data_IF_607982708180
#
_entry.id   IF_607982708180
#
_cell.length_a   1.000
_cell.length_b   1.000
_cell.length_c   1.000
_cell.angle_alpha   90.00
_cell.angle_beta   90.00
_cell.angle_gamma   90.00
#
_symmetry.space_group_name_H-M   'P 1'
#
loop_
_entity.id
_entity.type
_entity.pdbx_description
1 polymer ?
#
# COMPACT_ATOMS: atom_id res chain seq x y z
N UNK A 1 -55.07 -39.12 -11.59
CA UNK A 1 -54.73 -38.39 -12.32
C UNK A 1 -53.89 -37.27 -11.21
N UNK A 2 -54.56 -36.24 -10.71
CA UNK A 2 -54.13 -35.30 -10.07
C UNK A 2 -53.57 -35.67 -8.78
N UNK A 3 -53.96 -36.56 -7.83
CA UNK A 3 -53.64 -37.17 -6.78
C UNK A 3 -51.72 -37.86 -6.77
N UNK A 4 -51.92 -38.99 -8.01
CA UNK A 4 -50.26 -38.92 -8.68
C UNK A 4 -49.45 -38.14 -8.95
N UNK A 5 -49.53 -36.94 -9.61
CA UNK A 5 -49.19 -35.82 -9.73
C UNK A 5 -48.45 -35.04 -9.10
N UNK A 6 -49.39 -34.72 -7.84
CA UNK A 6 -49.07 -34.32 -6.70
C UNK A 6 -48.35 -34.94 -5.48
N UNK A 7 -48.78 -36.15 -5.91
CA UNK A 7 -47.40 -37.23 -4.90
C UNK A 7 -46.08 -37.28 -5.55
N UNK A 8 -46.00 -37.49 -6.72
CA UNK A 8 -44.86 -37.54 -7.33
C UNK A 8 -43.88 -36.03 -7.16
N UNK A 9 -44.45 -35.27 -7.36
CA UNK A 9 -43.87 -33.95 -7.06
C UNK A 9 -43.65 -33.49 -5.50
N UNK A 10 -44.38 -34.31 -4.86
CA UNK A 10 -43.92 -34.30 -3.07
C UNK A 10 -42.58 -35.54 -3.10
N UNK A 11 -42.65 -36.38 -3.68
CA UNK A 11 -41.54 -37.40 -3.32
C UNK A 11 -40.32 -37.29 -3.81
N UNK A 12 -40.03 -36.04 -5.63
CA UNK A 12 -38.98 -35.84 -5.93
C UNK A 12 -38.66 -34.62 -4.64
N UNK A 13 -39.44 -33.82 -4.39
CA UNK A 13 -39.08 -33.13 -3.43
C UNK A 13 -38.45 -33.45 -2.31
N UNK A 14 -38.71 -34.09 -1.46
CA UNK A 14 -38.34 -35.17 -0.52
C UNK A 14 -36.73 -35.82 -0.77
N UNK A 15 -37.06 -36.43 -2.24
CA UNK A 15 -35.64 -36.83 -2.54
C UNK A 15 -34.48 -36.08 -2.35
N UNK A 16 -34.69 -34.80 -2.82
CA UNK A 16 -33.71 -34.06 -3.16
C UNK A 16 -32.97 -33.20 -1.69
N UNK A 17 -34.74 -33.01 -0.79
CA UNK A 17 -33.54 -32.52 0.79
C UNK A 17 -32.96 -33.44 1.47
N UNK A 18 -33.18 -34.62 1.16
CA UNK A 18 -32.89 -35.81 1.80
C UNK A 18 -31.29 -36.06 1.46
N UNK A 19 -31.43 -36.17 0.22
CA UNK A 19 -29.98 -36.64 -0.54
C UNK A 19 -29.69 -36.12 -2.05
N UNK A 20 -30.04 -35.36 -2.28
CA UNK A 20 -29.65 -34.47 -3.53
C UNK A 20 -29.07 -33.75 -3.19
N UNK A 21 -28.84 -33.17 -2.29
CA UNK A 21 -28.41 -31.58 -1.67
C UNK A 21 -26.70 -32.08 -1.07
N UNK A 22 -26.73 -33.46 -1.18
CA UNK A 22 -25.42 -34.08 -0.04
C UNK A 22 -24.33 -33.40 -0.60
N UNK A 23 -23.84 -34.18 -1.99
CA UNK A 23 -22.55 -33.92 -2.20
C UNK A 23 -22.22 -32.31 -2.32
N UNK A 24 -22.87 -31.36 -2.60
CA UNK A 24 -23.17 -29.53 -2.80
C UNK A 24 -22.76 -29.05 -1.21
N UNK A 25 -23.56 -29.75 -0.06
CA UNK A 25 -23.53 -28.96 1.30
C UNK A 25 -22.10 -29.49 1.89
N UNK A 26 -21.97 -30.84 1.41
CA UNK A 26 -20.57 -31.59 1.55
C UNK A 26 -19.14 -30.79 1.41
N UNK A 27 -19.24 -30.56 -0.02
CA UNK A 27 -18.34 -29.49 -0.75
C UNK A 27 -18.14 -27.81 -0.37
N UNK A 28 -19.48 -27.53 0.50
CA UNK A 28 -19.50 -25.75 0.80
C UNK A 28 -18.91 -26.47 2.37
N UNK A 29 -19.53 -27.28 3.15
CA UNK A 29 -18.90 -27.52 4.51
C UNK A 29 -17.13 -27.71 4.80
N UNK A 30 -16.38 -28.30 3.41
CA UNK A 30 -15.29 -28.64 3.11
C UNK A 30 -14.31 -27.34 3.23
N UNK A 31 -15.09 -26.50 2.58
CA UNK A 31 -14.86 -24.81 2.09
C UNK A 31 -14.64 -24.08 3.12
N UNK A 32 -16.53 -23.66 4.00
CA UNK A 32 -16.44 -23.05 4.69
C UNK A 32 -16.82 -22.46 5.97
N UNK A 33 -17.07 -24.52 6.07
CA UNK A 33 -17.79 -25.32 8.00
C UNK A 33 -18.93 -24.87 7.74
N UNK A 34 -19.26 -25.68 8.92
CA UNK A 34 -21.02 -26.55 9.10
C UNK A 34 -22.28 -25.82 8.88
N UNK A 35 -22.07 -24.15 9.45
CA UNK A 35 -23.31 -23.28 9.51
C UNK A 35 -24.07 -23.57 7.88
N UNK A 36 -23.95 -23.16 6.71
CA UNK A 36 -25.10 -23.35 5.31
C UNK A 36 -25.45 -24.86 5.89
N UNK A 37 -24.74 -25.92 6.07
CA UNK A 37 -25.38 -27.42 5.92
C UNK A 37 -26.23 -27.42 7.15
N UNK A 38 -25.53 -27.04 8.45
CA UNK A 38 -26.56 -27.03 9.87
C UNK A 38 -28.08 -26.54 9.56
N UNK A 39 -27.80 -25.60 8.92
CA UNK A 39 -29.29 -24.79 8.67
C UNK A 39 -30.16 -25.33 7.41
N UNK A 40 -29.83 -25.55 6.36
CA UNK A 40 -29.70 -26.41 5.36
C UNK A 40 -30.62 -27.60 6.12
N UNK A 41 -30.11 -28.14 6.88
CA UNK A 41 -30.72 -29.59 7.17
C UNK A 41 -31.52 -29.86 8.71
N UNK A 42 -31.87 -28.82 9.09
CA UNK A 42 -32.56 -28.35 9.86
C UNK A 42 -33.70 -27.73 9.22
N UNK A 43 -33.84 -27.05 8.48
CA UNK A 43 -35.01 -26.34 7.60
C UNK A 43 -35.38 -28.11 6.51
N UNK A 44 -34.87 -28.87 6.22
CA UNK A 44 -35.09 -29.97 5.19
C UNK A 44 -35.44 -30.63 6.10
N UNK A 45 -35.17 -31.18 7.06
CA UNK A 45 -35.89 -31.88 8.33
C UNK A 45 -37.49 -31.53 8.54
N UNK A 46 -37.40 -30.09 9.16
CA UNK A 46 -38.80 -29.82 9.37
C UNK A 46 -39.49 -29.79 7.95
N UNK A 47 -39.43 -29.23 6.56
CA UNK A 47 -39.80 -29.36 5.16
C UNK A 47 -40.02 -30.63 5.15
N UNK A 48 -39.46 -31.57 5.20
CA UNK A 48 -40.02 -33.08 4.98
C UNK A 48 -40.90 -34.15 5.90
N UNK A 49 -40.59 -33.35 7.22
CA UNK A 49 -41.65 -34.14 8.53
C UNK A 49 -43.21 -33.27 7.36
N UNK A 50 -43.14 -31.88 7.23
CA UNK A 50 -44.66 -31.36 6.23
C UNK A 50 -45.11 -32.03 5.34
N UNK A 51 -43.72 -32.42 4.40
CA UNK A 51 -44.37 -33.39 3.42
C UNK A 51 -44.65 -34.67 3.72
N UNK A 52 -44.17 -35.55 4.69
CA UNK A 52 -44.68 -36.65 5.13
C UNK A 52 -46.27 -36.59 5.58
N UNK A 53 -46.33 -35.33 6.34
CA UNK A 53 -47.76 -35.32 6.49
C UNK A 53 -48.93 -34.83 5.78
N UNK A 54 -48.53 -34.04 4.81
CA UNK A 54 -49.00 -34.03 3.39
C UNK A 54 -49.31 -34.92 3.02
N UNK A 55 -48.55 -36.04 2.09
CA UNK A 55 -48.70 -36.97 1.41
C UNK A 55 -49.68 -38.34 2.33
N UNK A 56 -49.43 -38.51 3.65
CA UNK A 56 -50.39 -39.37 4.20
C UNK A 56 -51.96 -38.66 4.71
N UNK A 57 -52.39 -37.47 4.60
CA UNK A 57 -53.47 -36.87 4.49
C UNK A 57 -53.99 -36.99 2.66
N UNK A 58 -53.28 -36.49 1.91
CA UNK A 58 -53.43 -37.12 0.52
C UNK A 58 -54.40 -38.18 -0.12
N UNK A 59 -53.51 -39.11 0.76
CA UNK A 59 -53.38 -40.48 0.56
C UNK A 59 -55.15 -40.95 0.84
N UNK A 60 -55.15 -40.21 2.63
CA UNK A 60 -56.36 -40.77 3.14
C UNK A 60 -57.63 -39.94 2.22
N UNK A 61 -57.29 -38.89 1.95
CA UNK A 61 -58.55 -38.16 0.78
C UNK A 61 -58.79 -38.67 -0.55
N UNK A 62 -57.56 -39.53 -0.74
CA UNK A 62 -57.74 -40.18 -2.30
C UNK A 62 -58.46 -41.55 -1.88
N UNK A 63 -57.94 -42.57 -0.63
CA UNK A 63 -59.09 -43.31 -0.48
C UNK A 63 -60.40 -43.30 -0.44
N UNK A 64 -60.60 -41.97 0.39
CA UNK A 64 -62.10 -41.95 1.07
C UNK A 64 -62.38 -41.40 -0.47
N UNK A 65 -62.14 -40.63 -1.33
CA UNK A 65 -62.49 -40.36 -2.69
C UNK A 65 -62.79 -42.34 -3.60
N UNK A 66 -61.98 -42.71 -3.56
CA UNK A 66 -62.21 -43.96 -3.91
C UNK A 66 -63.16 -44.84 -3.73
N UNK A 67 -63.25 -45.02 -2.49
CA UNK A 67 -64.55 -45.76 -1.65
C UNK A 67 -65.78 -45.16 -1.49
N UNK A 68 -65.73 -43.50 -1.60
CA UNK A 68 -66.97 -43.02 -2.50
C UNK A 68 -67.57 -43.32 -3.90
N UNK A 69 -66.78 -43.33 -4.74
CA UNK A 69 -67.17 -43.79 -6.15
C UNK A 69 -67.32 -45.19 -6.56
N UNK A 70 -66.76 -46.35 -5.72
CA UNK A 70 -66.99 -47.56 -5.45
C UNK A 70 -68.67 -47.55 -4.78
N UNK A 71 -69.02 -47.12 -3.78
CA UNK A 71 -69.77 -47.11 -3.02
C UNK A 71 -71.27 -46.56 -3.81
N UNK A 72 -71.30 -45.64 -5.23
CA UNK A 72 -71.89 -45.13 -5.91
C UNK A 72 -72.02 -45.96 -6.97
N UNK A 73 -71.15 -46.41 -7.66
CA UNK A 73 -70.53 -47.40 -8.63
C UNK A 73 -70.97 -46.06 -9.97
N UNK A 74 -70.44 -44.96 -9.67
CA UNK A 74 -70.57 -43.90 -10.40
C UNK A 74 -69.69 -42.32 -10.12
N UNK A 75 -69.10 -42.35 -11.13
CA UNK A 75 -68.17 -40.93 -10.88
C UNK A 75 -68.59 -39.43 -10.23
N UNK A 76 -70.39 -39.82 -10.62
CA UNK A 76 -71.02 -38.31 -10.14
C UNK A 76 -71.87 -39.14 -8.43
N UNK A 77 -70.98 -38.10 -7.57
CA UNK A 77 -70.99 -38.27 -5.96
C UNK A 77 -72.13 -37.74 -5.37
N UNK A 78 -73.00 -38.10 -5.06
CA UNK A 78 -74.00 -37.45 -3.87
C UNK A 78 -72.73 -36.90 -2.89
N UNK A 79 -73.38 -35.84 -2.32
CA UNK A 79 -72.49 -34.96 -1.38
C UNK A 79 -72.83 -35.62 0.18
N UNK A 80 -74.03 -36.54 0.29
CA UNK A 80 -74.44 -36.99 1.56
C UNK A 80 -73.61 -39.06 1.60
N UNK A 81 -73.17 -39.35 0.48
CA UNK A 81 -72.16 -40.07 0.25
C UNK A 81 -70.65 -40.05 0.43
N UNK A 82 -70.65 -38.74 -0.72
CA UNK A 82 -69.11 -38.59 -0.20
C UNK A 82 -68.83 -38.11 1.28
N UNK A 83 -69.65 -37.27 1.60
CA UNK A 83 -69.36 -36.80 3.29
C UNK A 83 -69.33 -37.86 4.27
N UNK A 84 -69.57 -38.97 3.58
CA UNK A 84 -69.73 -40.40 4.64
C UNK A 84 -68.20 -41.27 4.52
N UNK A 85 -67.32 -41.17 3.62
CA UNK A 85 -66.25 -41.61 2.86
C UNK A 85 -65.11 -40.64 2.78
N UNK A 86 -65.40 -39.07 3.15
CA UNK A 86 -64.29 -38.15 3.37
C UNK A 86 -65.13 -37.26 4.52
N UNK A 87 -64.48 -37.22 5.87
CA UNK A 87 -64.72 -36.49 7.11
C UNK A 87 -64.56 -34.88 6.88
N UNK A 88 -64.94 -34.50 7.36
CA UNK A 88 -64.48 -32.96 7.58
C UNK A 88 -63.24 -32.52 7.92
N UNK A 89 -63.08 -33.88 9.11
CA UNK A 89 -61.38 -34.06 9.46
C UNK A 89 -60.43 -34.15 8.69
N UNK A 90 -60.33 -34.99 7.78
CA UNK A 90 -59.54 -35.39 6.94
C UNK A 90 -59.13 -33.83 5.84
N UNK A 91 -60.19 -33.16 5.44
CA UNK A 91 -60.52 -31.97 4.76
C UNK A 91 -59.55 -31.16 5.48
N UNK A 92 -59.73 -31.00 6.78
CA UNK A 92 -59.38 -29.88 7.98
C UNK A 92 -57.50 -29.72 7.84
N UNK A 93 -57.49 -31.64 8.16
CA UNK A 93 -55.84 -31.87 8.22
C UNK A 93 -54.98 -31.61 7.18
N UNK A 94 -55.72 -31.87 5.82
CA UNK A 94 -55.18 -31.61 4.61
C UNK A 94 -54.87 -29.65 4.78
N UNK A 95 -56.00 -29.24 4.57
CA UNK A 95 -55.73 -27.45 5.07
C UNK A 95 -54.58 -27.01 5.42
N UNK A 96 -54.63 -27.72 6.34
CA UNK A 96 -53.65 -27.43 7.66
C UNK A 96 -51.96 -27.82 7.13
N UNK A 97 -51.74 -29.15 6.51
CA UNK A 97 -50.82 -29.58 6.05
C UNK A 97 -50.29 -28.63 4.78
N UNK A 98 -51.31 -28.44 4.05
CA UNK A 98 -50.76 -27.13 3.07
C UNK A 98 -50.38 -25.95 3.82
N UNK A 99 -51.04 -25.82 4.19
CA UNK A 99 -50.90 -24.04 5.74
C UNK A 99 -49.32 -23.86 6.02
N UNK A 100 -49.34 -25.60 6.43
CA UNK A 100 -47.73 -25.29 7.11
C UNK A 100 -46.76 -25.62 5.95
N UNK A 101 -46.96 -26.44 4.87
CA UNK A 101 -46.08 -26.26 3.64
C UNK A 101 -45.69 -24.82 3.41
N UNK A 102 -46.34 -24.15 3.47
CA UNK A 102 -46.39 -22.79 3.23
C UNK A 102 -45.86 -22.00 4.29
N UNK A 103 -45.87 -22.21 5.37
CA UNK A 103 -45.12 -21.70 6.19
C UNK A 103 -43.43 -21.80 6.56
N UNK A 104 -43.41 -23.10 6.05
CA UNK A 104 -41.51 -24.06 5.99
C UNK A 104 -41.12 -23.98 4.88
N UNK A 105 -41.80 -23.17 3.51
CA UNK A 105 -41.07 -23.11 2.35
C UNK A 105 -40.13 -21.91 2.74
N UNK A 106 -40.44 -20.73 2.92
CA UNK A 106 -40.11 -19.72 3.32
C UNK A 106 -38.30 -19.74 4.15
N UNK A 107 -38.71 -20.51 4.60
CA UNK A 107 -36.95 -20.77 5.42
C UNK A 107 -36.03 -21.21 4.74
N UNK A 108 -36.30 -22.23 3.90
CA UNK A 108 -35.22 -23.01 2.67
C UNK A 108 -35.00 -21.84 2.15
N UNK A 109 -35.91 -21.39 1.54
CA UNK A 109 -35.74 -19.98 0.08
C UNK A 109 -34.74 -18.46 1.22
N UNK A 110 -35.21 -18.60 2.29
CA UNK A 110 -34.18 -17.24 2.94
C UNK A 110 -32.80 -17.93 3.10
N UNK A 111 -32.69 -19.20 3.59
CA UNK A 111 -31.06 -19.77 3.68
C UNK A 111 -30.51 -19.67 2.54
N UNK A 112 -30.79 -20.02 1.32
CA UNK A 112 -30.51 -19.82 0.00
C UNK A 112 -30.09 -19.23 -0.53
N UNK A 113 -31.03 -17.68 -0.02
CA UNK A 113 -30.88 -16.49 -0.47
C UNK A 113 -30.13 -15.74 0.28
N UNK A 114 -29.74 -15.80 1.47
CA UNK A 114 -28.82 -15.30 2.33
C UNK A 114 -27.60 -15.47 1.86
N UNK A 115 -27.22 -16.94 1.33
CA UNK A 115 -25.94 -17.71 1.49
C UNK A 115 -25.25 -16.83 0.33
N UNK A 116 -26.22 -16.94 -0.58
CA UNK A 116 -26.31 -16.09 -2.47
C UNK A 116 -25.81 -15.04 -2.41
N UNK A 117 -26.09 -14.18 -1.38
CA UNK A 117 -26.10 -12.42 -0.38
C UNK A 117 -24.84 -12.35 -0.44
N UNK A 118 -24.49 -13.27 0.69
CA UNK A 118 -23.28 -13.18 1.06
C UNK A 118 -22.13 -13.62 0.10
N UNK A 119 -22.19 -14.28 -0.39
CA UNK A 119 -21.48 -14.72 -1.55
C UNK A 119 -20.82 -13.63 -2.65
N UNK A 120 -22.60 -12.91 -2.94
CA UNK A 120 -22.35 -11.64 -4.14
C UNK A 120 -21.32 -10.01 -3.12
N UNK A 121 -21.88 -10.30 -1.83
CA UNK A 121 -21.36 -9.50 -1.35
C UNK A 121 -19.96 -9.43 -0.92
N UNK A 122 -19.03 -10.43 -0.86
CA UNK A 122 -17.65 -10.77 -0.86
C UNK A 122 -17.13 -10.60 -1.78
N UNK A 123 -17.69 -11.26 -3.09
CA UNK A 123 -17.44 -10.67 -4.64
C UNK A 123 -16.98 -9.21 -4.49
N UNK A 124 -18.36 -8.87 -4.55
CA UNK A 124 -18.06 -7.20 -4.96
C UNK A 124 -17.01 -6.77 -3.84
N UNK A 125 -17.21 -6.62 -2.48
CA UNK A 125 -15.22 -6.58 -1.40
C UNK A 125 -14.34 -6.75 -2.13
N UNK A 126 -14.29 -8.21 -2.31
CA UNK A 126 -12.82 -8.64 -2.82
C UNK A 126 -12.83 -7.62 -4.14
N UNK A 127 -13.13 -7.02 -5.29
CA UNK A 127 -12.92 -6.26 -6.63
C UNK A 127 -12.21 -4.56 -5.69
N UNK A 128 -13.59 -4.60 -4.96
CA UNK A 128 -13.22 -2.90 -4.33
C UNK A 128 -12.14 -3.02 -3.45
N UNK A 129 -11.68 -4.08 -2.78
CA UNK A 129 -10.57 -4.15 -1.93
C UNK A 129 -9.77 -3.87 -2.82
N UNK A 130 -9.37 -4.77 -4.43
CA UNK A 130 -8.38 -4.88 -4.89
C UNK A 130 -7.80 -3.43 -5.52
N UNK A 131 -9.38 -2.75 -5.96
CA UNK A 131 -9.08 -1.68 -6.61
C UNK A 131 -8.76 -0.85 -5.70
N UNK A 132 -9.31 -0.76 -3.94
CA UNK A 132 -8.31 0.22 -3.05
C UNK A 132 -7.19 -0.19 -2.95
N UNK A 133 -6.43 -1.07 -3.04
CA UNK A 133 -5.36 -1.33 -2.81
C UNK A 133 -4.38 -1.46 -4.09
N UNK A 134 -4.60 -1.33 -5.46
CA UNK A 134 -3.63 -0.69 -6.45
C UNK A 134 -3.75 0.62 -6.59
N UNK A 135 -4.76 1.59 -6.14
CA UNK A 135 -5.40 2.47 -6.06
C UNK A 135 -3.90 3.42 -4.94
N UNK A 136 -3.54 2.96 -3.74
CA UNK A 136 -2.78 3.22 -2.89
C UNK A 136 -0.94 2.72 -3.34
N UNK A 137 -1.04 1.73 -3.88
CA UNK A 137 0.58 1.28 -4.81
C UNK A 137 0.87 2.63 -5.51
N UNK A 138 -0.34 2.66 -6.62
CA UNK A 138 -0.22 3.54 -7.72
C UNK A 138 0.04 5.23 -7.15
N UNK A 139 -0.63 5.61 -5.96
CA UNK A 139 -0.52 6.88 -5.34
C UNK A 139 0.94 7.13 -4.53
N UNK A 140 1.36 6.20 -4.03
CA UNK A 140 2.85 6.02 -3.59
C UNK A 140 3.92 6.15 -4.61
N UNK A 141 3.44 5.06 -5.80
CA UNK A 141 4.57 5.45 -6.72
C UNK A 141 4.46 6.94 -7.62
N UNK A 142 2.76 7.53 -7.45
CA UNK A 142 3.11 8.86 -8.18
C UNK A 142 3.95 10.23 -6.96
N UNK A 143 3.94 9.82 -5.92
CA UNK A 143 4.84 10.87 -5.15
C UNK A 143 6.13 10.48 -4.91
N UNK A 144 7.00 9.70 -5.28
CA UNK A 144 8.13 9.38 -6.06
C UNK A 144 8.39 10.63 -7.30
N UNK A 145 7.77 10.19 -7.80
CA UNK A 145 7.74 11.22 -9.23
C UNK A 145 7.91 13.22 -8.47
N UNK A 146 7.17 13.10 -7.68
CA UNK A 146 6.86 14.52 -7.05
C UNK A 146 8.47 14.65 -6.17
N UNK A 147 9.04 13.94 -5.58
CA UNK A 147 10.04 13.95 -4.72
C UNK A 147 11.39 13.90 -6.00
N UNK A 148 11.44 13.06 -7.08
CA UNK A 148 12.20 13.14 -7.70
C UNK A 148 12.29 14.94 -8.31
N UNK A 149 11.62 15.07 -8.63
CA UNK A 149 11.61 16.90 -9.07
C UNK A 149 11.88 17.47 -7.96
N UNK A 150 11.48 17.76 -7.13
CA UNK A 150 12.23 18.65 -6.01
C UNK A 150 13.87 18.04 -5.64
N UNK A 151 14.10 16.89 -5.78
CA UNK A 151 15.83 15.98 -5.41
C UNK A 151 16.51 17.04 -6.66
N UNK A 152 16.00 17.00 -7.98
CA UNK A 152 16.69 17.30 -9.28
C UNK A 152 16.41 19.24 -8.85
N UNK A 153 15.60 19.20 -8.64
CA UNK A 153 15.88 20.95 -8.67
C UNK A 153 16.90 21.35 -7.44
N UNK A 154 17.12 20.63 -5.99
CA UNK A 154 17.88 20.57 -5.10
C UNK A 154 19.35 20.54 -5.24
N UNK A 155 19.60 19.66 -6.10
CA UNK A 155 20.90 19.16 -7.02
C UNK A 155 21.54 20.73 -7.79
N UNK A 156 20.86 21.49 -8.60
CA UNK A 156 21.09 22.32 -8.96
C UNK A 156 21.16 23.53 -7.94
N UNK A 157 20.03 23.78 -6.92
CA UNK A 157 20.51 24.85 -6.15
C UNK A 157 21.86 24.74 -5.29
N UNK A 158 22.47 23.31 -4.78
CA UNK A 158 23.44 23.18 -4.30
C UNK A 158 24.56 23.46 -5.16
N UNK A 159 24.44 22.94 -5.89
CA UNK A 159 25.86 23.21 -7.12
C UNK A 159 25.86 24.79 -7.41
N UNK A 160 24.79 25.58 -7.67
CA UNK A 160 24.96 26.66 -7.34
C UNK A 160 25.34 27.69 -6.06
N UNK A 161 25.12 27.38 -4.94
CA UNK A 161 25.33 27.65 -3.78
C UNK A 161 26.89 27.21 -3.51
N UNK A 162 27.40 26.29 -4.53
CA UNK A 162 29.07 26.40 -4.35
C UNK A 162 29.58 26.97 -5.26
N UNK A 163 29.12 27.27 -6.72
CA UNK A 163 29.95 27.54 -7.43
C UNK A 163 29.77 29.36 -7.70
N UNK A 164 28.90 29.78 -7.33
CA UNK A 164 28.13 31.15 -7.55
C UNK A 164 29.52 32.13 -6.16
N UNK A 165 29.41 31.48 -5.16
CA UNK A 165 30.59 32.56 -4.42
C UNK A 165 31.74 32.05 -4.59
N UNK A 166 32.14 30.85 -5.08
CA UNK A 166 33.82 30.29 -5.87
C UNK A 166 34.07 31.72 -7.14
N UNK A 167 32.91 31.53 -7.85
CA UNK A 167 33.40 33.06 -8.85
C UNK A 167 33.55 34.05 -8.30
N UNK A 168 32.40 34.56 -7.62
CA UNK A 168 31.87 36.04 -7.48
C UNK A 168 33.91 36.40 -6.64
N UNK A 169 34.47 35.43 -5.37
CA UNK A 169 35.07 35.86 -4.78
C UNK A 169 36.80 35.78 -5.72
N UNK A 170 36.58 34.54 -6.30
CA UNK A 170 37.87 34.50 -7.30
C UNK A 170 37.93 35.71 -8.44
N UNK A 171 37.17 35.83 -9.12
CA UNK A 171 37.02 36.99 -10.29
C UNK A 171 37.48 38.19 -9.64
N UNK A 172 36.59 38.70 -8.44
CA UNK A 172 36.94 39.90 -7.63
C UNK A 172 38.42 39.83 -7.06
N UNK A 173 39.57 38.77 -6.73
CA UNK A 173 40.72 39.09 -6.39
C UNK A 173 41.43 39.26 -7.73
N UNK A 174 41.12 38.29 -8.62
CA UNK A 174 41.95 38.21 -10.28
C UNK A 174 41.97 39.70 -10.76
N UNK A 175 40.70 40.24 -10.35
CA UNK A 175 40.26 41.68 -11.23
C UNK A 175 41.06 42.86 -10.47
N UNK A 176 41.17 42.70 -9.28
CA UNK A 176 41.93 43.68 -7.99
C UNK A 176 43.57 43.74 -8.62
N UNK A 177 44.09 42.31 -8.95
CA UNK A 177 45.60 42.29 -9.10
C UNK A 177 46.00 42.69 -10.42
N UNK A 178 44.92 42.61 -11.33
CA UNK A 178 45.09 43.14 -13.30
C UNK A 178 46.00 43.90 -13.56
N UNK A 179 45.80 44.97 -13.15
CA UNK A 179 46.96 46.30 -12.90
C UNK A 179 48.41 46.35 -12.60
N UNK A 180 48.69 45.26 -11.87
CA UNK A 180 49.96 45.38 -11.68
C UNK A 180 50.64 43.71 -11.92
N UNK A 181 49.63 43.10 -12.82
CA UNK A 181 49.87 42.05 -13.42
C UNK A 181 51.56 41.65 -13.99
N UNK A 182 51.53 42.62 -15.12
CA UNK A 182 52.80 42.30 -15.66
C UNK A 182 54.06 42.47 -14.80
N UNK A 183 53.89 43.48 -13.93
CA UNK A 183 54.83 43.81 -12.66
C UNK A 183 55.38 42.67 -12.07
N UNK A 184 54.42 42.34 -11.27
CA UNK A 184 53.98 40.97 -10.52
C UNK A 184 55.20 40.24 -11.01
N UNK A 185 54.82 39.26 -12.34
CA UNK A 185 55.53 38.53 -13.44
C UNK A 185 57.23 38.98 -13.71
N UNK A 186 57.55 40.57 -13.61
CA UNK A 186 58.62 40.44 -13.52
C UNK A 186 59.41 40.37 -12.69
N UNK A 187 59.16 40.24 -11.03
CA UNK A 187 59.59 40.15 -9.80
C UNK A 187 60.65 38.47 -9.95
N UNK A 188 61.73 38.39 -9.45
CA UNK A 188 62.67 37.02 -9.31
C UNK A 188 61.71 36.39 -8.42
N UNK A 189 61.13 36.59 -7.85
CA UNK A 189 60.50 34.87 -6.45
C UNK A 189 58.76 34.77 -7.43
N UNK A 190 58.55 35.35 -8.82
CA UNK A 190 57.37 35.08 -9.25
C UNK A 190 57.33 33.47 -9.95
N UNK A 191 58.11 33.08 -10.25
CA UNK A 191 57.72 31.48 -10.79
C UNK A 191 58.34 30.26 -9.85
N UNK A 192 59.12 30.96 -8.71
CA UNK A 192 59.27 30.16 -7.95
C UNK A 192 58.21 30.05 -6.52
N UNK A 193 57.76 31.47 -6.30
CA UNK A 193 56.65 31.12 -5.09
C UNK A 193 55.30 31.84 -5.68
N UNK A 194 54.92 32.86 -6.70
CA UNK A 194 53.80 33.15 -6.96
C UNK A 194 53.13 32.61 -7.88
N UNK A 195 54.20 32.40 -8.90
CA UNK A 195 53.30 31.38 -10.17
C UNK A 195 52.43 30.01 -9.65
N UNK A 196 53.25 29.13 -8.53
CA UNK A 196 52.60 28.04 -8.49
C UNK A 196 50.99 28.18 -7.42
N UNK A 197 51.30 29.08 -6.68
CA UNK A 197 50.08 29.46 -5.74
C UNK A 197 48.79 30.16 -6.96
N UNK A 198 49.13 31.14 -7.81
CA UNK A 198 48.23 31.41 -8.63
C UNK A 198 47.53 30.88 -9.61
N UNK A 199 48.65 29.27 -9.75
CA UNK A 199 48.17 28.23 -10.52
C UNK A 199 47.19 27.28 -9.45
N UNK A 200 47.47 27.17 -8.54
CA UNK A 200 46.40 26.35 -7.74
C UNK A 200 45.25 26.86 -7.24
N UNK A 201 45.30 28.13 -7.04
CA UNK A 201 43.93 28.87 -7.14
C UNK A 201 43.35 28.52 -7.91
N UNK A 202 43.57 29.17 -9.33
CA UNK A 202 42.63 28.95 -10.85
C UNK A 202 42.81 27.39 -11.31
N UNK A 203 43.70 26.39 -10.46
CA UNK A 203 42.93 24.79 -10.76
C UNK A 203 41.84 24.58 -9.71
N UNK A 204 41.69 25.60 -9.00
CA UNK A 204 40.41 25.30 -7.67
C UNK A 204 39.24 26.18 -7.68
N UNK A 205 39.67 27.45 -8.19
CA UNK A 205 38.33 28.12 -8.47
C UNK A 205 38.04 28.51 -9.70
N UNK A 206 39.20 28.19 -10.40
CA UNK A 206 38.89 29.19 -11.98
C UNK A 206 37.76 28.21 -12.57
N UNK A 207 36.99 28.69 -13.88
CA UNK A 207 35.69 28.27 -14.57
C UNK A 207 36.43 26.41 -15.02
N UNK A 208 37.59 26.15 -15.36
CA UNK A 208 37.75 24.98 -15.66
C UNK A 208 36.85 23.90 -14.51
N UNK A 209 37.59 23.86 -13.41
CA UNK A 209 36.50 23.18 -12.28
C UNK A 209 35.24 23.67 -11.73
N UNK A 210 34.97 24.75 -12.25
CA UNK A 210 33.49 25.44 -11.81
C UNK A 210 32.75 25.08 -12.68
N UNK A 211 33.04 23.88 -14.11
CA UNK A 211 32.33 23.69 -14.83
C UNK A 211 32.07 21.90 -14.39
N UNK A 212 33.06 21.69 -13.89
CA UNK A 212 32.57 20.36 -13.12
C UNK A 212 32.07 20.12 -12.28
N UNK A 213 31.75 21.13 -11.41
CA UNK A 213 30.71 20.93 -9.89
C UNK A 213 29.69 20.78 -10.29
N UNK A 214 28.71 21.17 -10.89
CA UNK A 214 27.19 20.76 -11.39
C UNK A 214 27.39 19.66 -12.03
N UNK A 215 27.79 18.72 -13.06
CA UNK A 215 28.02 17.45 -13.21
C UNK A 215 28.08 16.27 -12.36
N UNK A 216 29.15 16.35 -11.30
CA UNK A 216 29.50 15.98 -9.98
C UNK A 216 28.24 15.91 -8.99
N UNK A 217 27.79 17.45 -8.53
CA UNK A 217 26.54 17.41 -8.03
C UNK A 217 25.36 16.13 -8.58
N UNK A 218 24.85 16.51 -9.68
CA UNK A 218 23.85 16.11 -10.45
C UNK A 218 24.06 14.62 -10.06
N UNK A 219 25.12 13.71 -10.61
CA UNK A 219 25.99 12.53 -10.23
C UNK A 219 25.03 11.84 -8.93
N UNK A 220 25.70 12.54 -7.83
CA UNK A 220 25.53 12.33 -6.60
C UNK A 220 23.37 12.19 -6.64
N UNK A 221 23.21 13.18 -7.04
CA UNK A 221 21.57 13.61 -6.50
C UNK A 221 20.71 12.32 -7.66
N UNK A 222 21.63 12.02 -8.63
CA UNK A 222 20.78 10.72 -9.99
C UNK A 222 21.26 9.55 -9.22
N UNK A 223 22.42 9.39 -8.30
CA UNK A 223 22.36 8.19 -7.65
C UNK A 223 21.57 7.82 -6.77
N UNK A 224 21.62 8.48 -5.99
CA UNK A 224 20.30 8.74 -4.79
C UNK A 224 18.82 8.29 -5.27
N UNK A 225 18.29 9.20 -6.57
CA UNK A 225 17.18 8.38 -6.67
C UNK A 225 16.92 7.16 -7.67
N UNK A 226 18.28 6.99 -8.18
CA UNK A 226 17.84 5.62 -8.52
C UNK A 226 18.03 4.34 -7.63
N UNK A 227 18.75 4.90 -6.40
CA UNK A 227 18.62 3.90 -5.46
C UNK A 227 17.18 4.30 -4.71
N UNK A 228 16.61 4.99 -4.41
CA UNK A 228 15.62 5.02 -3.81
C UNK A 228 14.06 4.50 -4.04
N UNK A 229 13.82 4.59 -5.60
CA UNK A 229 13.01 4.16 -6.36
C UNK A 229 12.80 2.72 -5.98
N UNK A 230 13.83 2.21 -5.60
CA UNK A 230 13.94 0.84 -5.60
C UNK A 230 13.01 -0.09 -4.50
N UNK A 231 12.76 0.99 -3.56
CA UNK A 231 12.11 0.99 -2.17
C UNK A 231 10.90 0.85 -2.34
N UNK A 232 10.22 1.36 -3.42
CA UNK A 232 8.83 1.08 -3.48
C UNK A 232 8.47 0.81 -4.80
N UNK A 233 9.42 0.19 -6.12
CA UNK A 233 9.34 -0.68 -6.90
C UNK A 233 8.63 -2.34 -6.76
N UNK A 234 8.62 -2.04 -5.54
CA UNK A 234 7.59 -4.05 -5.10
C UNK A 234 7.13 -4.24 -4.07
N UNK A 235 6.20 -2.56 -4.12
CA UNK A 235 5.41 -2.54 -2.94
C UNK A 235 4.07 -3.47 -3.64
N UNK A 236 3.23 -3.18 -4.60
CA UNK A 236 2.56 -4.25 -5.52
C UNK A 236 2.53 -6.04 -4.88
N UNK A 237 3.79 -6.19 -5.35
CA UNK A 237 4.19 -7.90 -4.95
C UNK A 237 4.19 -8.16 -3.20
N UNK A 238 4.98 -6.81 -2.42
CA UNK A 238 4.79 -7.59 -1.07
C UNK A 238 3.07 -7.38 -0.76
N UNK A 239 1.89 -6.60 -1.16
CA UNK A 239 0.90 -6.51 -1.11
C UNK A 239 -0.15 -8.04 -1.52
N UNK A 240 0.69 -8.26 -2.49
CA UNK A 240 -0.11 -9.57 -3.03
C UNK A 240 -0.07 -10.64 -2.50
N UNK A 241 1.26 -10.52 -1.91
CA UNK A 241 2.03 -11.57 -0.80
C UNK A 241 1.38 -11.76 0.20
N UNK A 242 1.05 -10.69 1.21
CA UNK A 242 1.18 -10.64 2.20
C UNK A 242 -0.60 -10.01 2.56
N UNK A 243 -1.82 -9.68 1.49
CA UNK A 243 -2.96 -9.41 1.95
C UNK A 243 -3.41 -11.11 1.86
N UNK A 244 -3.45 -11.69 0.74
CA UNK A 244 -3.86 -13.37 0.20
C UNK A 244 -4.83 -13.49 1.81
N UNK A 245 -3.70 -13.94 2.74
CA UNK A 245 -4.82 -14.74 4.14
C UNK A 245 -5.64 -13.60 4.77
N UNK A 246 -5.02 -12.30 5.30
CA UNK A 246 -6.36 -11.64 5.26
C UNK A 246 -7.98 -11.63 5.04
N UNK A 247 -7.25 -11.17 3.71
CA UNK A 247 -8.60 -11.24 2.89
C UNK A 247 -9.26 -12.20 3.15
N UNK A 248 -8.55 -13.78 2.70
CA UNK A 248 -9.68 -15.09 2.99
C UNK A 248 -10.38 -14.76 3.99
N UNK A 249 -9.42 -14.44 5.28
CA UNK A 249 -10.10 -14.72 6.09
C UNK A 249 -11.02 -13.61 6.67
N UNK A 250 -11.49 -12.85 5.71
CA UNK A 250 -12.60 -11.63 5.87
C UNK A 250 -14.17 -12.71 5.28
N UNK A 251 -13.31 -12.74 4.25
CA UNK A 251 -14.63 -13.59 3.50
C UNK A 251 -15.24 -14.96 3.73
N UNK A 252 -14.32 -15.83 3.86
CA UNK A 252 -14.45 -17.49 4.71
C UNK A 252 -15.83 -16.54 6.01
N UNK A 253 -15.27 -15.36 6.93
CA UNK A 253 -16.32 -15.25 7.65
C UNK A 253 -17.94 -15.13 7.63
N UNK A 254 -17.94 -14.61 6.31
CA UNK A 254 -19.12 -13.79 5.51
C UNK A 254 -19.81 -15.23 4.99
N UNK A 255 -18.76 -16.10 4.31
CA UNK A 255 -19.44 -17.24 3.25
C UNK A 255 -20.03 -17.89 4.20
N UNK A 256 -19.19 -18.26 5.10
CA UNK A 256 -19.39 -19.28 6.75
C UNK A 256 -21.11 -19.13 6.87
N UNK A 257 -21.73 -18.04 6.81
CA UNK A 257 -23.05 -17.41 7.24
C UNK A 257 -23.30 -17.83 9.07
N UNK A 258 -22.03 -18.09 9.67
CA UNK A 258 -21.70 -17.77 11.10
C UNK A 258 -22.84 -17.26 11.84
N UNK A 259 -23.09 -17.31 13.06
CA UNK A 259 -24.07 -16.57 13.70
C UNK A 259 -23.38 -14.66 13.72
N UNK A 260 -22.41 -14.62 13.48
CA UNK A 260 -21.51 -12.85 13.74
C UNK A 260 -21.29 -12.71 12.13
N UNK A 261 -21.43 -13.53 11.20
CA UNK A 261 -20.77 -13.50 9.46
C UNK A 261 -21.08 -11.77 9.03
N UNK A 262 -22.03 -11.19 9.44
CA UNK A 262 -22.13 -9.94 8.76
C UNK A 262 -21.55 -8.88 9.56
N UNK A 263 -21.67 -8.77 11.02
CA UNK A 263 -20.84 -8.12 12.09
C UNK A 263 -19.58 -7.71 11.85
N UNK A 264 -18.92 -9.46 11.72
CA UNK A 264 -17.37 -9.56 11.89
C UNK A 264 -17.06 -8.65 10.65
N UNK A 265 -17.38 -9.41 9.37
CA UNK A 265 -17.33 -8.46 7.91
C UNK A 265 -16.98 -7.09 7.90
N UNK A 266 -18.42 -6.67 8.48
CA UNK A 266 -18.59 -5.10 8.53
C UNK A 266 -17.65 -4.91 9.89
N UNK A 267 -17.09 -5.62 10.87
CA UNK A 267 -15.97 -4.53 11.84
C UNK A 267 -14.63 -4.92 10.56
N UNK A 268 -14.69 -5.78 10.31
CA UNK A 268 -12.78 -6.15 9.51
C UNK A 268 -12.90 -5.88 8.00
N UNK A 269 -13.94 -5.80 7.24
CA UNK A 269 -13.81 -5.90 6.18
C UNK A 269 -13.20 -4.08 5.62
N UNK A 270 -13.66 -3.09 5.93
CA UNK A 270 -13.37 -1.36 6.03
C UNK A 270 -11.80 -1.28 6.83
N UNK A 271 -11.44 -2.07 7.81
CA UNK A 271 -10.08 -1.77 8.61
C UNK A 271 -8.78 -2.62 7.76
N UNK A 272 -9.26 -3.80 6.93
CA UNK A 272 -7.97 -4.41 6.56
C UNK A 272 -7.71 -3.08 5.27
N UNK A 273 -8.74 -2.54 4.39
CA UNK A 273 -8.18 -1.42 3.64
C UNK A 273 -7.64 -0.44 4.58
N UNK A 274 -8.04 -0.20 5.79
CA UNK A 274 -7.32 0.98 6.88
C UNK A 274 -6.14 0.45 7.12
N UNK A 275 -5.68 -0.64 7.08
CA UNK A 275 -4.37 -1.08 7.42
C UNK A 275 -3.02 -1.02 6.01
N UNK A 276 -3.76 -1.25 4.90
CA UNK A 276 -3.09 -0.62 3.70
C UNK A 276 -3.07 0.66 3.53
N UNK A 277 -3.71 1.60 3.62
CA UNK A 277 -3.76 2.79 3.45
C UNK A 277 -2.76 3.65 4.82
N UNK A 278 -2.78 3.10 5.65
CA UNK A 278 -1.88 3.72 6.69
C UNK A 278 -0.15 2.72 6.37
N UNK A 279 -0.28 1.50 5.77
CA UNK A 279 0.92 1.13 5.50
C UNK A 279 1.68 2.29 4.10
N UNK A 280 1.28 2.35 3.24
CA UNK A 280 0.90 3.09 1.98
C UNK A 280 1.58 4.76 2.51
N UNK A 281 0.55 5.19 3.56
CA UNK A 281 0.74 6.12 4.03
C UNK A 281 2.04 6.91 4.96
N UNK A 282 2.69 5.51 5.36
CA UNK A 282 3.81 5.27 6.19
C UNK A 282 4.70 5.61 4.95
N UNK A 283 5.09 4.62 3.79
CA UNK A 283 5.92 4.99 2.73
C UNK A 283 6.03 7.02 2.56
N UNK A 284 4.98 7.30 2.02
CA UNK A 284 4.75 8.72 1.71
C UNK A 284 5.35 9.60 2.68
N UNK A 285 5.33 9.22 4.27
CA UNK A 285 6.19 10.26 5.56
C UNK A 285 6.93 9.82 5.23
N UNK A 286 7.87 8.46 5.08
CA UNK A 286 9.51 7.50 4.94
C UNK A 286 10.01 8.98 4.09
N UNK A 287 9.34 9.31 2.85
CA UNK A 287 10.20 10.08 1.87
C UNK A 287 10.06 11.53 2.16
N UNK A 288 9.12 11.97 2.11
CA UNK A 288 8.80 13.25 2.49
C UNK A 288 10.12 13.72 3.74
N UNK A 289 9.90 13.59 4.75
CA UNK A 289 11.09 13.08 5.75
C UNK A 289 12.31 13.45 5.43
N UNK A 290 12.44 12.86 4.56
CA UNK A 290 14.26 12.64 3.80
C UNK A 290 14.69 13.57 2.70
N UNK A 291 13.52 13.85 1.83
CA UNK A 291 13.31 15.21 1.09
C UNK A 291 13.74 16.33 2.02
N UNK A 292 12.70 16.70 3.03
CA UNK A 292 13.27 17.69 4.08
C UNK A 292 14.53 18.08 4.58
N UNK A 293 15.25 16.40 5.27
CA UNK A 293 16.41 16.63 5.38
C UNK A 293 17.41 16.78 4.51
N UNK A 294 17.10 16.33 3.16
CA UNK A 294 18.17 16.43 1.94
C UNK A 294 18.08 17.96 1.88
N UNK A 295 16.57 18.76 1.51
CA UNK A 295 16.21 19.71 0.92
C UNK A 295 17.57 20.83 2.14
N UNK A 296 18.15 20.68 3.11
CA UNK A 296 18.51 21.67 4.03
C UNK A 296 19.83 21.14 4.34
N UNK A 297 20.31 20.39 3.57
CA UNK A 297 22.54 20.02 2.92
C UNK A 297 22.53 21.16 2.38
N UNK A 298 21.67 22.50 1.31
CA UNK A 298 22.13 23.20 0.87
C UNK A 298 22.60 24.71 1.75
N UNK A 299 21.61 24.78 2.32
CA UNK A 299 22.27 25.42 3.75
C UNK A 299 23.74 25.01 4.60
N UNK A 300 23.56 23.99 4.92
CA UNK A 300 24.89 23.68 5.46
C UNK A 300 26.37 24.25 3.97
N UNK A 301 26.29 23.46 2.89
CA UNK A 301 26.76 23.55 1.73
C UNK A 301 27.42 25.30 2.21
N UNK A 302 26.14 26.07 1.67
CA UNK A 302 26.51 27.85 1.93
C UNK A 302 27.19 28.16 3.02
N UNK A 303 27.07 27.40 4.33
CA UNK A 303 28.30 27.93 5.51
C UNK A 303 29.42 27.22 4.82
N UNK A 304 29.76 26.31 4.72
CA UNK A 304 30.98 25.73 4.51
C UNK A 304 31.70 26.23 3.37
N UNK A 305 30.86 26.98 2.30
CA UNK A 305 31.39 27.38 1.06
C UNK A 305 32.25 29.30 1.60
N UNK A 306 30.60 29.74 2.16
CA UNK A 306 31.28 30.90 3.02
C UNK A 306 32.96 30.91 4.16
N UNK A 307 32.97 29.76 4.26
CA UNK A 307 34.23 29.72 4.78
C UNK A 307 35.45 28.80 4.17
N UNK A 308 35.52 28.62 3.22
CA UNK A 308 36.41 28.49 2.12
C UNK A 308 36.44 29.53 1.38
N UNK A 309 35.77 30.43 0.80
CA UNK A 309 35.49 31.83 0.42
C UNK A 309 36.61 32.84 1.21
N UNK A 310 36.55 32.60 2.61
CA UNK A 310 37.04 33.60 3.22
C UNK A 310 38.82 33.66 2.92
N UNK A 311 39.11 32.56 2.51
CA UNK A 311 40.96 32.07 2.42
C UNK A 311 40.91 32.19 1.00
N UNK A 312 39.98 33.26 0.19
CA UNK A 312 40.01 33.70 -0.88
C UNK A 312 40.57 35.23 -1.06
N UNK A 313 39.65 35.91 -0.23
CA UNK A 313 39.59 37.36 0.13
C UNK A 313 40.02 38.11 0.11
N UNK A 314 41.50 37.87 0.99
CA UNK A 314 42.74 39.11 1.09
C UNK A 314 43.63 38.60 0.37
N UNK A 315 44.10 37.77 -1.08
CA UNK A 315 44.86 37.21 -1.42
C UNK A 315 44.90 38.59 -2.53
N UNK A 316 43.88 39.37 -3.14
CA UNK A 316 44.29 41.01 -3.88
C UNK A 316 45.02 42.19 -3.16
N UNK A 317 45.06 42.16 -2.17
CA UNK A 317 45.60 42.94 -0.94
C UNK A 317 46.75 42.82 -0.14
N UNK A 318 47.04 41.65 -0.23
CA UNK A 318 48.51 41.26 0.14
C UNK A 318 49.39 40.97 -0.74
N UNK A 319 48.54 40.95 -1.54
CA UNK A 319 50.00 40.93 -3.31
C UNK A 319 50.33 42.15 -3.66
N UNK A 320 48.96 43.25 -3.39
CA UNK A 320 49.35 44.63 -3.88
C UNK A 320 49.89 45.31 -2.83
N UNK A 321 49.76 45.46 -0.99
CA UNK A 321 51.05 45.30 -0.26
C UNK A 321 52.20 45.08 -0.74
N UNK A 322 52.81 43.94 -1.03
CA UNK A 322 53.67 43.53 -1.18
C UNK A 322 54.60 44.25 -2.58
N UNK A 323 53.86 44.05 -3.85
CA UNK A 323 54.28 44.95 -4.67
C UNK A 323 54.17 46.51 -4.56
N UNK A 324 53.77 47.12 -3.64
CA UNK A 324 53.93 48.46 -3.12
C UNK A 324 55.37 48.30 -2.64
N UNK A 325 56.10 47.29 -1.80
CA UNK A 325 56.97 47.43 -0.55
C UNK A 325 58.31 47.81 -1.44
N UNK A 326 58.39 48.69 -1.95
CA UNK A 326 60.05 48.98 -2.55
C UNK A 326 61.16 49.36 -1.88
N UNK A 327 62.00 48.77 -1.97
CA UNK A 327 62.52 47.99 -3.13
C UNK A 327 62.24 46.37 -2.98
N UNK A 328 61.81 46.15 -1.89
CA UNK A 328 61.79 44.62 -0.96
C UNK A 328 60.63 43.32 -1.82
N UNK A 329 59.86 43.81 -2.84
CA UNK A 329 58.87 43.27 -3.45
C UNK A 329 59.03 42.06 -3.66
N UNK A 330 59.91 41.53 -4.29
CA UNK A 330 60.27 40.07 -4.59
C UNK A 330 60.41 39.32 -3.10
N UNK A 331 61.19 40.04 -2.20
CA UNK A 331 61.34 39.27 -1.19
C UNK A 331 60.21 39.09 -0.01
N UNK A 332 59.42 40.32 0.31
CA UNK A 332 57.90 40.39 0.44
C UNK A 332 56.98 38.98 -0.10
N UNK A 333 57.25 38.67 -1.43
CA UNK A 333 56.06 37.71 -2.46
C UNK A 333 57.02 36.38 -1.79
N UNK A 334 58.10 36.39 -1.78
CA UNK A 334 58.66 35.16 -1.19
C UNK A 334 58.43 34.03 0.21
N UNK A 335 58.40 36.11 1.33
CA UNK A 335 57.76 35.34 2.57
C UNK A 335 56.49 34.90 2.61
N UNK A 336 55.81 35.39 1.24
CA UNK A 336 54.05 35.04 2.15
C UNK A 336 53.61 33.93 0.99
N UNK A 337 54.69 33.54 -0.10
CA UNK A 337 54.18 32.39 -1.23
C UNK A 337 53.95 30.79 -0.06
N UNK A 338 54.78 30.50 0.31
CA UNK A 338 54.82 29.42 1.53
C UNK A 338 53.23 29.02 1.90
N UNK A 339 53.35 30.41 2.77
CA UNK A 339 51.76 30.10 3.58
C UNK A 339 50.28 30.12 2.74
N UNK A 340 50.42 30.95 1.54
CA UNK A 340 49.11 30.88 0.51
C UNK A 340 49.53 29.55 -0.16
N UNK A 341 50.98 28.76 -0.77
CA UNK A 341 50.59 27.52 -0.75
C UNK A 341 50.08 26.39 -0.08
N UNK A 342 50.12 26.48 1.42
CA UNK A 342 49.53 25.55 2.49
C UNK A 342 48.13 26.14 2.20
N UNK A 343 47.67 27.40 2.73
CA UNK A 343 46.36 27.78 2.24
C UNK A 343 45.76 27.25 1.69
N UNK A 344 46.23 27.22 0.23
CA UNK A 344 45.75 26.49 -1.28
C UNK A 344 45.52 25.05 -0.84
N UNK A 345 45.72 24.02 -0.53
CA UNK A 345 46.41 23.17 -0.33
C UNK A 345 45.26 22.83 1.07
N UNK A 346 44.94 23.25 1.89
CA UNK A 346 43.99 23.18 2.61
C UNK A 346 42.44 23.73 2.52
N UNK A 347 42.41 24.61 1.40
CA UNK A 347 41.02 25.20 0.90
C UNK A 347 40.70 23.99 -0.14
N UNK A 348 41.72 23.20 -1.03
CA UNK A 348 41.40 21.73 -1.76
C UNK A 348 40.88 21.14 -0.61
N UNK A 349 41.36 20.19 0.70
CA UNK A 349 40.78 19.65 1.16
C UNK A 349 39.40 19.78 1.49
N UNK A 350 38.80 21.27 1.68
CA UNK A 350 37.64 21.80 2.05
C UNK A 350 36.54 21.35 1.12
N UNK A 351 37.13 21.59 0.06
CA UNK A 351 36.07 21.52 -1.55
C UNK A 351 35.84 20.12 -1.80
N UNK A 352 36.91 19.16 -1.49
CA UNK A 352 36.70 17.80 -1.19
C UNK A 352 35.63 17.39 -0.11
N UNK A 353 35.84 18.01 0.74
CA UNK A 353 34.69 17.62 2.03
C UNK A 353 34.00 18.33 1.86
N UNK A 354 33.60 19.20 0.81
CA UNK A 354 31.46 19.32 0.77
C UNK A 354 31.40 18.26 -0.23
N UNK A 355 32.25 17.74 -1.25
CA UNK A 355 31.57 16.75 -2.45
C UNK A 355 31.34 15.00 -1.67
N UNK A 356 32.26 15.10 -0.31
CA UNK A 356 32.14 14.14 0.94
C UNK A 356 31.14 13.76 1.41
N UNK A 357 30.30 15.18 1.91
CA UNK A 357 29.19 15.63 2.48
C UNK A 357 27.76 15.02 2.21
N UNK A 358 28.33 15.79 0.69
CA UNK A 358 27.00 15.58 -0.27
C UNK A 358 26.48 14.00 -0.24
N UNK A 359 27.48 13.20 -0.74
CA UNK A 359 27.94 11.79 -0.48
C UNK A 359 27.40 11.09 0.19
N UNK A 360 27.99 11.53 1.68
CA UNK A 360 27.71 11.01 2.80
C UNK A 360 25.76 11.56 3.40
N UNK A 361 25.68 12.25 3.20
CA UNK A 361 23.94 12.44 3.45
C UNK A 361 23.09 11.69 2.39
N UNK A 362 23.56 11.75 1.14
CA UNK A 362 22.12 11.12 0.69
C UNK A 362 22.44 9.63 0.77
N UNK A 363 23.93 9.15 0.78
CA UNK A 363 23.43 7.92 1.52
C UNK A 363 23.33 7.73 2.89
N UNK A 364 23.11 7.95 3.94
CA UNK A 364 22.42 8.36 4.88
C UNK A 364 21.03 8.13 5.00
N UNK A 365 20.83 9.29 4.25
CA UNK A 365 19.15 9.43 3.91
C UNK A 365 18.54 8.00 3.38
N UNK A 366 19.08 7.62 2.26
CA UNK A 366 18.58 6.33 1.83
C UNK A 366 18.73 5.29 2.90
N UNK A 367 19.51 5.19 3.09
CA UNK A 367 19.85 4.31 4.86
C UNK A 367 18.44 4.62 5.68
N UNK A 368 18.13 5.96 5.72
CA UNK A 368 17.00 6.08 6.77
C UNK A 368 15.78 5.85 6.23
N UNK A 369 15.77 6.24 4.83
CA UNK A 369 14.16 5.67 3.77
C UNK A 369 14.24 4.29 4.12
N UNK A 370 15.13 3.44 3.91
CA UNK A 370 14.94 2.16 3.72
C UNK A 370 14.68 1.03 5.04
N UNK A 371 15.16 2.04 6.54
CA UNK A 371 14.68 1.40 7.18
C UNK A 371 13.41 1.96 7.60
N UNK A 372 12.95 2.64 7.81
CA UNK A 372 11.48 3.35 7.56
C UNK A 372 10.68 2.71 7.06
N UNK A 373 10.84 2.34 5.62
CA UNK A 373 9.89 1.70 5.09
C UNK A 373 9.92 -0.01 5.39
N UNK A 374 11.47 -0.43 5.52
CA UNK A 374 11.36 -1.84 6.03
C UNK A 374 10.47 -2.14 7.35
N UNK A 375 10.64 -0.89 8.31
CA UNK A 375 9.63 -1.03 9.33
C UNK A 375 8.19 -1.02 9.52
N UNK A 376 7.77 -0.10 8.26
CA UNK A 376 6.46 -0.35 7.83
C UNK A 376 6.56 -1.37 7.13
N UNK A 377 6.75 -1.83 6.77
CA UNK A 377 6.70 -3.88 6.59
C UNK A 377 6.64 -4.70 7.13
N UNK A 378 7.27 -4.47 8.06
CA UNK A 378 7.13 -5.65 8.88
C UNK A 378 5.86 -5.24 10.25
N UNK A 379 5.61 -4.11 10.35
CA UNK A 379 4.90 -3.64 10.83
C UNK A 379 3.53 -4.49 10.69
N UNK A 380 3.42 -3.50 9.17
CA UNK A 380 1.76 -4.56 7.89
C UNK A 380 1.79 -5.57 8.83
N UNK A 381 2.91 -6.85 8.30
CA UNK A 381 3.13 -7.93 8.37
C UNK A 381 1.74 -8.85 9.77
N UNK A 382 2.90 -8.26 10.96
CA UNK A 382 2.22 -8.44 12.44
C UNK A 382 1.10 -7.62 12.72
N UNK A 383 0.36 -6.21 12.27
CA UNK A 383 -0.87 -6.11 12.29
C UNK A 383 -1.92 -6.86 11.11
N UNK A 384 -1.55 -7.85 10.09
CA UNK A 384 -2.29 -8.30 9.20
C UNK A 384 -2.60 -9.88 10.07
N UNK A 385 -1.25 -10.43 10.45
CA UNK A 385 -1.77 -11.65 11.40
C UNK A 385 -2.80 -11.81 12.52
N UNK A 386 -2.34 -10.12 13.11
CA UNK A 386 -3.31 -10.16 14.23
C UNK A 386 -4.81 -9.76 13.70
N UNK A 387 -4.86 -9.40 13.18
CA UNK A 387 -6.30 -9.14 12.09
C UNK A 387 -6.60 -10.55 12.02
N UNK A 388 -5.96 -11.46 11.07
CA UNK A 388 -6.20 -12.73 11.01
C UNK A 388 -7.08 -13.95 12.16
N UNK A 389 -6.17 -13.13 13.12
CA UNK A 389 -6.85 -14.05 14.83
C UNK A 389 -7.80 -13.05 15.09
N UNK A 390 -8.50 -12.01 15.52
CA UNK A 390 -9.52 -11.52 15.46
C UNK A 390 -10.83 -11.63 14.92
N UNK A 391 -10.22 -11.73 13.47
CA UNK A 391 -11.07 -12.15 12.79
C UNK A 391 -12.12 -13.54 13.25
N UNK A 392 -11.01 -14.57 13.40
CA UNK A 392 -11.13 -15.93 13.97
C UNK A 392 -12.25 -15.97 15.67
N UNK A 393 -11.97 -14.80 15.71
CA UNK A 393 -12.09 -15.01 17.63
C UNK A 393 -13.77 -14.67 17.37
N UNK A 394 -13.58 -13.09 16.42
CA UNK A 394 -15.06 -12.60 16.21
C UNK A 394 -16.00 -13.90 15.71
N UNK A 395 -15.77 -14.85 14.98
CA UNK A 395 -16.49 -15.82 14.08
C UNK A 395 -17.11 -16.62 15.26
N UNK A 396 -16.36 -16.88 16.25
CA UNK A 396 -17.07 -17.57 17.81
C UNK A 396 -17.45 -16.70 18.56
N UNK A 397 -17.13 -15.16 19.08
CA UNK A 397 -17.70 -14.85 19.64
C UNK A 397 -17.87 -13.31 19.41
N UNK A 398 -18.74 -13.26 18.07
CA UNK A 398 -19.00 -12.15 18.03
C UNK A 398 -18.98 -10.27 18.43
N UNK A 399 -19.36 -10.20 19.11
CA UNK A 399 -18.95 -8.92 19.92
C UNK A 399 -18.01 -8.70 21.09
N UNK A 400 -17.88 -10.26 22.02
CA UNK A 400 -17.20 -10.11 22.87
C UNK A 400 -15.57 -10.76 22.33
N UNK A 401 -15.81 -10.33 20.72
CA UNK A 401 -14.41 -10.65 20.35
C UNK A 401 -13.37 -9.75 21.10
#
# INVERSE_FOLDING_TARGET
QVYNNVTVAIVQLQTLLETGLTPQTAVIEQLVGKYIGDMLTDASRELNATLVHLTAQLGLMQAGVTAAVAATGSSTIPDTVLRRYVSPKVVYELLRALQDLKSRLPLVTYIIELTLGHLSTADAFLLDFMDGVDEKVLETIRHYDSIRKEMEASSLTVAESIVAPFKKSYEKQISSIAFIKYNLQALESYDDSLKPVLDAYAALFGQANRLTIQPQVDTIYTNYLKNIVTLDDYLDRFYNDKLCTPTKAVLEVLIASGPWAEYCFSKYSPRLLGLVSVNANRFLMCYQIEAERLAKVATLVERLVAQIVYGVEDLATHLIACFNRIPDGSECIASIGPDYSELVAILKLKVDDVQRLLTAQTTASYNRAAACIASGKCGFVASSETYVKDIKLCETKGPKA
#
